data_IF_168691739033
#
_entry.id   IF_168691739033
#
_cell.length_a   1.000
_cell.length_b   1.000
_cell.length_c   1.000
_cell.angle_alpha   90.00
_cell.angle_beta   90.00
_cell.angle_gamma   90.00
#
_symmetry.space_group_name_H-M   'P 1'
#
loop_
_entity.id
_entity.type
_entity.pdbx_description
1 polymer ?
#
# COMPACT_ATOMS: atom_id res chain seq x y z
N UNK A 1 13.28 8.95 -15.88
CA UNK A 1 12.59 9.15 -14.96
C UNK A 1 12.41 7.81 -13.65
N UNK A 2 12.52 8.97 -12.52
CA UNK A 2 13.12 8.28 -11.11
C UNK A 2 11.75 6.95 -10.87
N UNK A 3 12.64 5.94 -9.93
CA UNK A 3 11.72 4.65 -9.79
C UNK A 3 12.10 4.96 -7.98
N UNK A 4 10.56 4.20 -7.61
CA UNK A 4 10.98 4.39 -5.98
C UNK A 4 10.84 2.92 -5.57
N UNK A 5 11.64 1.89 -5.12
CA UNK A 5 12.13 0.75 -5.09
C UNK A 5 11.27 0.80 -2.85
N UNK A 6 10.18 0.07 -3.13
CA UNK A 6 9.10 -0.67 -1.57
C UNK A 6 9.65 -1.67 -1.46
N UNK A 7 10.07 -1.92 0.09
CA UNK A 7 9.68 -3.47 0.61
C UNK A 7 8.58 -3.17 1.68
N UNK A 8 7.73 -4.32 1.37
CA UNK A 8 6.15 -4.62 2.15
C UNK A 8 6.44 -5.87 2.64
N UNK A 9 6.09 -5.60 4.33
CA UNK A 9 5.41 -7.53 4.19
C UNK A 9 4.29 -6.82 5.31
N UNK A 10 3.27 -7.89 5.63
CA UNK A 10 2.60 -8.24 6.70
C UNK A 10 3.64 -8.02 8.26
N UNK A 11 2.48 -7.14 8.75
CA UNK A 11 3.13 -6.81 9.82
C UNK A 11 3.04 -8.05 10.87
N UNK A 12 2.44 -8.97 10.99
CA UNK A 12 2.87 -10.06 11.67
C UNK A 12 3.11 -11.11 11.43
N UNK A 13 3.89 -10.92 10.07
CA UNK A 13 3.88 -12.48 9.57
C UNK A 13 5.75 -11.68 8.74
N UNK A 14 6.68 -10.58 9.46
CA UNK A 14 7.96 -10.48 9.29
C UNK A 14 8.59 -10.98 8.11
N UNK A 15 8.67 -12.26 8.25
CA UNK A 15 9.25 -13.70 7.02
C UNK A 15 8.49 -13.63 5.60
N UNK A 16 7.70 -13.01 5.54
CA UNK A 16 7.16 -12.90 3.89
C UNK A 16 7.30 -11.00 3.41
N UNK A 17 8.02 -11.30 2.51
CA UNK A 17 8.31 -9.89 1.71
C UNK A 17 8.49 -9.82 1.04
N UNK A 18 8.13 -8.43 0.06
CA UNK A 18 8.00 -8.39 -1.35
C UNK A 18 8.86 -6.61 -1.53
N UNK A 19 9.42 -6.71 -2.27
CA UNK A 19 10.42 -5.47 -2.81
C UNK A 19 9.36 -5.33 -4.43
N UNK A 20 8.73 -3.89 -4.50
CA UNK A 20 7.96 -3.69 -5.40
C UNK A 20 8.44 -2.62 -5.95
N UNK A 21 8.71 -2.21 -7.16
CA UNK A 21 9.64 -0.76 -7.88
C UNK A 21 8.13 -0.18 -8.47
N UNK A 22 8.27 1.05 -8.24
CA UNK A 22 7.16 1.94 -9.10
C UNK A 22 8.20 2.94 -9.35
N UNK A 23 7.09 3.71 -10.72
CA UNK A 23 7.46 5.08 -10.77
C UNK A 23 7.17 6.04 -9.66
N UNK A 24 8.05 7.12 -9.94
CA UNK A 24 7.72 8.38 -8.88
C UNK A 24 6.37 8.88 -8.43
N UNK A 25 5.79 8.94 -9.97
CA UNK A 25 4.40 9.21 -10.56
C UNK A 25 3.31 8.13 -10.61
N UNK A 26 3.71 7.24 -10.24
CA UNK A 26 2.88 6.24 -9.63
C UNK A 26 1.48 6.74 -7.98
N UNK A 27 0.22 7.09 -8.53
CA UNK A 27 -0.73 7.18 -7.48
C UNK A 27 -0.65 6.08 -6.49
N UNK A 28 -1.01 6.75 -5.09
CA UNK A 28 -1.12 5.50 -4.05
C UNK A 28 -2.60 4.46 -4.15
N UNK A 29 -3.78 4.91 -5.26
CA UNK A 29 -4.43 3.52 -5.56
C UNK A 29 -3.79 2.49 -6.10
N UNK A 30 -3.13 2.85 -7.31
CA UNK A 30 -1.71 1.79 -8.24
C UNK A 30 -1.07 1.30 -7.51
N UNK A 31 -0.49 2.26 -6.41
CA UNK A 31 0.88 1.13 -5.67
C UNK A 31 -0.07 0.45 -4.58
N UNK A 32 -1.25 0.41 -4.22
CA UNK A 32 -2.14 -0.30 -3.26
C UNK A 32 -2.25 -1.81 -3.91
N UNK A 33 -3.01 -1.05 -4.99
CA UNK A 33 -3.01 -2.73 -6.11
C UNK A 33 -1.62 -3.36 -6.41
N UNK A 34 -0.43 -2.71 -6.58
CA UNK A 34 0.39 -3.76 -6.82
C UNK A 34 1.03 -4.12 -5.51
N UNK A 35 0.91 -3.69 -4.26
CA UNK A 35 1.36 -4.04 -3.18
C UNK A 35 0.10 -5.67 -3.02
N UNK A 36 -1.06 -5.61 -3.02
CA UNK A 36 -2.16 -6.72 -3.29
C UNK A 36 -1.56 -7.87 -4.14
N UNK A 37 -1.49 -7.34 -5.54
CA UNK A 37 -1.11 -8.14 -6.57
C UNK A 37 0.28 -8.88 -6.08
N UNK A 38 1.24 -8.48 -5.34
CA UNK A 38 1.80 -8.98 -5.30
C UNK A 38 2.00 -9.90 -4.32
N UNK A 39 1.30 -10.16 -3.50
CA UNK A 39 0.74 -11.11 -2.48
C UNK A 39 0.00 -12.36 -2.92
N UNK A 40 -0.47 -12.06 -4.04
CA UNK A 40 -1.39 -12.52 -4.88
C UNK A 40 -3.10 -12.47 -4.62
N UNK A 41 -3.39 -11.25 -3.66
CA UNK A 41 -4.59 -11.31 -3.17
C UNK A 41 -5.24 -10.58 -3.85
N UNK A 42 -6.57 -10.42 -4.29
CA UNK A 42 -7.62 -10.31 -5.06
C UNK A 42 -7.63 -8.65 -4.46
N UNK A 43 -7.73 -7.82 -5.52
CA UNK A 43 -7.98 -5.94 -4.87
C UNK A 43 -9.35 -5.70 -5.02
N UNK A 44 -9.98 -6.18 -4.20
CA UNK A 44 -11.85 -5.81 -4.06
C UNK A 44 -12.19 -5.64 -2.79
N UNK A 45 -11.80 -5.00 -1.57
CA UNK A 45 -11.90 -4.07 -0.81
C UNK A 45 -11.20 -2.44 -0.60
N UNK A 46 -11.82 -1.91 0.16
CA UNK A 46 -11.65 -0.61 0.68
C UNK A 46 -10.17 -0.61 1.53
N UNK A 47 -9.13 0.34 1.74
CA UNK A 47 -7.92 0.41 2.04
C UNK A 47 -7.28 2.16 2.42
N UNK A 48 -6.24 2.14 3.04
CA UNK A 48 -5.80 3.47 3.42
C UNK A 48 -4.28 3.47 3.77
N UNK A 49 -3.41 4.52 3.65
CA UNK A 49 -2.20 4.54 4.19
C UNK A 49 -2.15 5.16 5.25
N UNK A 50 -1.41 4.99 6.37
CA UNK A 50 -1.16 5.57 7.78
C UNK A 50 0.29 6.14 8.59
N UNK A 51 0.50 7.00 8.70
CA UNK A 51 1.62 7.11 9.39
C UNK A 51 2.34 6.44 10.66
N UNK A 52 0.80 6.49 11.31
CA UNK A 52 0.94 5.13 12.51
C UNK A 52 1.53 3.86 12.08
N UNK A 53 2.46 3.17 12.73
CA UNK A 53 2.75 2.07 12.31
C UNK A 53 2.39 1.18 13.31
N UNK A 54 0.78 0.72 13.87
CA UNK A 54 0.40 -0.13 14.73
C UNK A 54 -1.01 -0.62 14.38
N UNK A 55 -1.40 -2.04 14.91
CA UNK A 55 -2.26 -2.48 14.42
C UNK A 55 -3.96 -2.07 15.12
N UNK A 56 -3.79 -1.10 16.25
CA UNK A 56 -4.56 -0.40 16.58
C UNK A 56 -4.16 1.96 16.38
N UNK A 57 -4.93 2.41 16.66
CA UNK A 57 -4.45 3.61 16.82
C UNK A 57 -4.03 4.02 15.12
N UNK A 58 -4.15 3.28 14.17
CA UNK A 58 -3.44 3.80 13.18
C UNK A 58 -4.73 5.03 12.38
N UNK A 59 -5.62 4.80 12.68
CA UNK A 59 -6.78 5.97 12.37
C UNK A 59 -6.18 7.77 13.20
N UNK A 60 -5.32 7.77 13.76
CA UNK A 60 -4.78 8.77 14.67
C UNK A 60 -3.66 9.39 13.86
N UNK A 61 -3.61 8.60 12.31
CA UNK A 61 -2.16 8.84 11.78
C UNK A 61 -2.11 10.51 11.92
N UNK A 62 -1.41 11.12 12.03
CA UNK A 62 -1.11 12.71 11.19
C UNK A 62 -1.08 12.76 9.53
N UNK A 63 -0.95 12.02 9.10
CA UNK A 63 -0.89 11.80 7.70
C UNK A 63 -1.14 10.26 7.00
N UNK A 64 -2.64 10.35 6.70
CA UNK A 64 -3.68 9.49 6.23
C UNK A 64 -4.34 9.64 4.68
N UNK A 65 -3.95 8.64 3.75
CA UNK A 65 -4.64 8.98 2.69
C UNK A 65 -5.61 7.36 2.58
N UNK A 66 -7.09 7.63 2.42
CA UNK A 66 -7.72 6.63 1.86
C UNK A 66 -8.83 6.84 1.11
N UNK A 67 -9.10 5.35 0.39
CA UNK A 67 -10.03 5.64 -0.99
C UNK A 67 -11.62 6.31 -0.69
N UNK A 68 -11.91 6.34 0.71
CA UNK A 68 -13.01 6.97 1.10
C UNK A 68 -12.96 8.37 0.24
N UNK A 69 -12.30 8.72 0.41
CA UNK A 69 -11.70 10.37 0.02
C UNK A 69 -12.29 10.61 -1.29
N UNK A 70 -11.20 9.23 -1.78
CA UNK A 70 -12.10 9.40 -3.60
C UNK A 70 -13.49 9.33 -3.85
N UNK A 71 -13.80 8.20 -2.53
CA UNK A 71 -15.77 8.12 -3.26
C UNK A 71 -16.37 8.61 -2.57
N UNK A 72 -16.10 9.69 -1.83
CA UNK A 72 -16.93 10.75 -1.20
C UNK A 72 -16.81 12.17 -2.63
N UNK A 73 -15.55 12.06 -2.98
CA UNK A 73 -15.78 13.24 -3.81
C UNK A 73 -16.17 12.25 -5.84
N UNK A 74 -16.53 11.46 -5.58
CA UNK A 74 -17.37 10.65 -6.60
C UNK A 74 -19.07 10.77 -6.04
N UNK A 75 -18.92 11.17 -5.04
CA UNK A 75 -20.65 11.38 -4.70
C UNK A 75 -21.17 10.58 -3.86
N UNK A 76 -20.39 9.61 -3.52
CA UNK A 76 -21.12 8.59 -2.11
C UNK A 76 -21.40 9.08 -0.78
N UNK A 77 -22.48 8.88 -0.27
CA UNK A 77 -22.65 9.20 1.45
C UNK A 77 -22.09 8.34 2.16
N UNK A 78 -20.78 8.91 2.75
CA UNK A 78 -19.40 8.59 3.58
C UNK A 78 -18.71 9.98 4.45
N UNK A 79 -19.03 9.40 5.32
CA UNK A 79 -18.66 10.53 6.34
C UNK A 79 -17.22 10.60 6.18
N UNK A 80 -16.32 12.27 5.83
CA UNK A 80 -15.00 12.22 5.74
C UNK A 80 -14.62 12.11 6.83
N UNK A 81 -13.42 11.20 6.65
CA UNK A 81 -12.51 10.64 7.49
C UNK A 81 -10.99 11.42 8.27
N UNK A 82 -11.23 12.56 6.97
CA UNK A 82 -9.68 13.61 7.22
C UNK A 82 -8.97 13.50 6.21
N UNK A 83 -8.41 12.03 5.90
CA UNK A 83 -8.06 11.58 4.91
C UNK A 83 -7.38 12.47 3.82
N UNK A 84 -6.45 12.34 2.76
CA UNK A 84 -6.22 12.75 1.56
C UNK A 84 -7.02 11.54 0.49
N UNK A 85 -6.71 11.71 -0.90
CA UNK A 85 -7.07 11.05 -1.62
C UNK A 85 -5.84 10.35 -2.58
N UNK A 86 -6.04 8.79 -2.58
CA UNK A 86 -5.31 8.21 -3.08
C UNK A 86 -5.26 7.70 -4.69
N UNK A 87 -6.04 8.28 -5.09
CA UNK A 87 -5.95 8.45 -6.64
C UNK A 87 -5.09 9.97 -7.15
N UNK A 88 -5.51 11.08 -6.23
CA UNK A 88 -4.38 12.11 -6.60
C UNK A 88 -3.48 12.14 -5.79
N UNK A 89 -2.83 11.31 -4.94
CA UNK A 89 -1.91 11.73 -4.03
C UNK A 89 -0.55 10.77 -5.01
N UNK A 90 0.74 11.18 -5.34
CA UNK A 90 1.85 10.04 -5.55
C UNK A 90 2.36 9.60 -4.68
N UNK A 91 2.93 8.30 -5.20
CA UNK A 91 4.25 8.12 -3.88
C UNK A 91 5.39 8.99 -3.80
N UNK A 92 5.58 9.81 -4.60
CA UNK A 92 6.82 10.49 -4.48
C UNK A 92 6.13 12.24 -3.36
N UNK A 93 5.02 11.74 -3.32
CA UNK A 93 4.25 13.11 -2.65
C UNK A 93 4.59 12.60 -1.05
N UNK A 94 4.10 11.61 -1.10
CA UNK A 94 4.66 10.30 0.24
C UNK A 94 5.88 10.36 1.22
N UNK A 95 6.72 9.78 0.24
CA UNK A 95 7.44 9.06 1.26
C UNK A 95 8.77 10.08 0.15
N UNK A 96 10.01 10.77 0.83
CA UNK A 96 10.74 11.62 0.45
C UNK A 96 11.86 11.24 0.53
N UNK A 97 12.17 10.29 1.83
CA UNK A 97 13.57 9.61 2.09
C UNK A 97 13.57 8.27 2.26
N UNK A 98 14.64 7.35 2.21
CA UNK A 98 14.79 6.25 2.20
C UNK A 98 14.90 5.68 3.99
N UNK A 99 14.22 5.07 4.17
CA UNK A 99 14.11 4.74 5.54
C UNK A 99 12.40 4.79 6.02
N UNK A 100 11.42 6.05 5.69
CA UNK A 100 10.11 6.55 5.76
C UNK A 100 9.57 5.61 5.61
N UNK A 101 8.42 5.16 6.19
CA UNK A 101 7.34 4.26 6.26
C UNK A 101 6.26 4.40 6.51
N UNK A 102 4.93 3.68 6.05
CA UNK A 102 3.73 3.67 6.22
C UNK A 102 3.40 2.67 6.45
N UNK A 103 1.94 2.16 7.21
CA UNK A 103 1.00 1.52 7.71
C UNK A 103 0.09 1.20 6.34
N UNK A 104 0.15 0.45 5.21
CA UNK A 104 -0.82 0.14 4.55
C UNK A 104 -1.82 -0.90 5.02
N UNK A 105 -3.23 -0.48 4.98
CA UNK A 105 -3.76 -1.48 5.85
C UNK A 105 -4.88 -1.32 4.42
N UNK A 106 -4.93 -2.61 4.46
CA UNK A 106 -5.93 -3.31 3.48
C UNK A 106 -6.95 -4.13 4.16
N UNK A 107 -8.56 -4.24 3.48
CA UNK A 107 -9.59 -4.43 3.79
C UNK A 107 -9.99 -4.27 5.07
N UNK A 108 -10.41 -3.56 5.35
CA UNK A 108 -10.97 -2.57 6.74
C UNK A 108 -11.80 -3.95 7.73
N UNK A 109 -12.65 -4.81 7.40
CA UNK A 109 -13.15 -6.58 7.63
C UNK A 109 -11.91 -7.24 8.47
N UNK A 110 -11.28 -7.66 7.58
CA UNK A 110 -10.08 -8.83 7.96
C UNK A 110 -8.70 -8.39 8.34
N UNK A 111 -8.67 -6.67 8.35
CA UNK A 111 -7.37 -6.28 8.66
C UNK A 111 -6.41 -6.35 8.04
N UNK A 112 -5.51 -6.48 7.09
CA UNK A 112 -4.48 -6.93 6.47
C UNK A 112 -3.29 -5.88 6.42
N UNK A 113 -2.86 -5.42 7.96
CA UNK A 113 -1.73 -4.38 7.93
C UNK A 113 -0.38 -4.59 7.37
N UNK A 114 -0.20 -4.41 6.40
CA UNK A 114 1.67 -3.82 5.51
C UNK A 114 2.10 -3.15 6.05
N UNK A 115 2.90 -3.00 6.31
CA UNK A 115 4.27 -2.30 6.35
C UNK A 115 4.87 -1.67 5.33
N UNK A 116 5.08 -0.70 4.83
CA UNK A 116 5.84 -0.11 3.19
C UNK A 116 6.38 0.84 3.58
N UNK A 117 8.00 -0.15 3.34
CA UNK A 117 9.23 0.91 3.24
C UNK A 117 9.98 1.26 2.24
N UNK A 118 10.35 2.95 1.94
CA UNK A 118 11.10 3.17 0.80
C UNK A 118 12.24 2.66 1.47
N UNK A 119 13.01 1.95 0.33
CA UNK A 119 14.14 1.58 0.68
C UNK A 119 14.99 1.34 -0.14
N UNK A 120 14.97 2.27 -1.65
CA UNK A 120 15.70 2.79 -2.27
C UNK A 120 15.05 3.95 -3.38
N UNK A 121 15.69 4.24 -4.34
CA UNK A 121 15.53 4.98 -5.68
C UNK A 121 16.01 4.04 -7.14
N UNK A 122 15.66 4.25 -7.65
CA UNK A 122 16.01 3.33 -9.28
C UNK A 122 15.80 4.43 -10.57
N UNK A 123 16.22 4.25 -11.70
CA UNK A 123 15.94 4.79 -12.90
C UNK A 123 15.05 3.85 -13.54
N UNK A 124 13.45 4.33 -14.05
CA UNK A 124 13.14 3.76 -14.89
C UNK A 124 13.52 3.13 -15.92
N UNK A 125 13.54 1.84 -16.46
CA UNK A 125 13.94 1.29 -17.35
C UNK A 125 12.94 0.96 -18.74
N UNK A 126 13.17 1.86 -19.63
CA UNK A 126 12.60 1.61 -21.24
C UNK A 126 11.32 0.55 -21.01
N UNK A 127 12.35 -0.72 -21.31
CA UNK A 127 11.94 -1.96 -21.72
C UNK A 127 10.97 -2.42 -21.09
N UNK A 128 11.30 -2.45 -19.50
CA UNK A 128 10.07 -3.06 -18.10
C UNK A 128 9.05 -2.06 -18.22
N UNK A 129 7.90 -3.62 -17.66
CA UNK A 129 7.16 -3.01 -17.38
C UNK A 129 6.35 -2.73 -15.71
N UNK A 130 5.81 -1.16 -15.53
CA UNK A 130 5.31 -1.04 -14.02
C UNK A 130 4.21 -0.83 -13.58
N UNK A 131 4.06 -1.15 -12.57
CA UNK A 131 4.46 -1.87 -11.21
C UNK A 131 5.35 -3.35 -11.61
N UNK A 132 6.74 -3.53 -11.09
CA UNK A 132 6.95 -4.74 -10.58
C UNK A 132 7.79 -5.34 -9.31
N UNK A 133 7.75 -6.64 -9.12
CA UNK A 133 8.33 -7.47 -7.89
C UNK A 133 9.57 -7.37 -8.07
N UNK A 134 10.59 -6.67 -7.94
CA UNK A 134 12.09 -7.23 -8.02
C UNK A 134 12.52 -8.04 -6.65
N UNK A 135 11.89 -8.48 -5.66
CA UNK A 135 12.09 -9.54 -4.43
C UNK A 135 11.24 -9.76 -4.20
N UNK A 136 11.24 -11.35 -3.93
CA UNK A 136 9.81 -12.33 -3.37
C UNK A 136 11.11 -13.13 -2.06
N UNK A 137 10.36 -12.83 -1.10
CA UNK A 137 11.13 -14.27 0.07
C UNK A 137 9.41 -14.37 0.65
N UNK A 138 9.78 -15.83 1.00
CA UNK A 138 8.40 -16.68 1.95
C UNK A 138 7.25 -16.59 1.37
N UNK A 139 6.60 -17.98 1.39
CA UNK A 139 4.76 -18.05 0.93
C UNK A 139 3.93 -16.52 1.31
N UNK A 140 3.39 -16.11 0.40
CA UNK A 140 2.16 -15.62 0.17
C UNK A 140 1.69 -16.28 1.39
N UNK A 141 0.76 -15.81 2.53
CA UNK A 141 -0.29 -16.06 3.25
C UNK A 141 -1.53 -16.26 2.86
N UNK A 142 -2.58 -17.35 2.84
CA UNK A 142 -3.74 -17.25 1.92
C UNK A 142 -4.36 -16.03 2.43
N UNK A 143 -5.56 -15.53 1.16
CA UNK A 143 -6.25 -14.33 1.62
C UNK A 143 -6.85 -14.47 2.62
N UNK A 144 -8.10 -15.69 1.96
CA UNK A 144 -9.39 -16.04 3.04
C UNK A 144 -9.40 -17.31 3.11
N UNK A 145 -8.67 -18.60 3.56
CA UNK A 145 -8.75 -19.63 3.70
C UNK A 145 -10.29 -20.03 4.16
N UNK A 146 -10.43 -21.00 3.82
CA UNK A 146 -11.67 -21.93 4.08
C UNK A 146 -12.06 -22.04 5.77
N UNK A 147 -12.99 -21.25 6.05
CA UNK A 147 -13.34 -21.72 7.56
C UNK A 147 -13.95 -22.77 7.73
N UNK A 148 -12.85 -23.61 7.98
CA UNK A 148 -13.31 -25.57 8.36
C UNK A 148 -14.72 -24.94 9.57
N UNK A 149 -15.97 -25.65 8.90
CA UNK A 149 -17.06 -25.69 9.86
C UNK A 149 -16.98 -26.36 11.26
#
# INVERSE_FOLDING_TARGET
MQTYIFKSYVFRTKSVVRNIEVPASTNLYKFAEAIIAAYGFYFDHCFGFFSTIAETRYFDSDRKYELFTDLIEEGDDIEPTGAGSVKKTKVSDVWKNVGEKMLFLFDYGDNWPFVVELIGFGVKDPKAKYPRVVKRVGKAPEQYPDVEE
#
